data_IF_184821083538
#
_entry.id   IF_184821083538
#
_cell.length_a   1.000
_cell.length_b   1.000
_cell.length_c   1.000
_cell.angle_alpha   90.00
_cell.angle_beta   90.00
_cell.angle_gamma   90.00
#
_symmetry.space_group_name_H-M   'P 1'
#
loop_
_entity.id
_entity.type
_entity.pdbx_description
1 polymer ?
#
# COMPACT_ATOMS: atom_id res chain seq x y z
N UNK A 1 3.67 -17.08 24.94
CA UNK A 1 2.82 -16.46 25.12
C UNK A 1 2.67 -14.71 24.38
N UNK A 2 3.91 -14.72 23.27
CA UNK A 2 4.57 -13.60 23.01
C UNK A 2 4.85 -13.12 21.26
N UNK A 3 4.69 -14.32 20.70
CA UNK A 3 4.92 -14.48 19.15
C UNK A 3 3.47 -13.71 18.47
N UNK A 4 2.55 -13.22 18.77
CA UNK A 4 1.04 -12.96 18.00
C UNK A 4 1.52 -11.81 17.69
N UNK A 5 1.98 -11.57 18.60
CA UNK A 5 1.88 -9.69 18.90
C UNK A 5 2.73 -8.58 17.82
N UNK A 6 4.38 -9.55 18.17
CA UNK A 6 5.30 -9.57 17.30
C UNK A 6 5.32 -9.54 15.53
N UNK A 7 4.71 -10.79 15.31
CA UNK A 7 4.19 -10.68 13.71
C UNK A 7 3.42 -10.08 13.52
N UNK A 8 2.40 -9.35 14.79
CA UNK A 8 1.02 -9.02 13.66
C UNK A 8 1.52 -6.83 13.79
N UNK A 9 2.68 -6.42 14.37
CA UNK A 9 2.81 -5.41 14.28
C UNK A 9 4.37 -5.41 13.28
N UNK A 10 5.10 -6.58 13.16
CA UNK A 10 5.96 -6.60 11.44
C UNK A 10 4.72 -6.29 10.33
N UNK A 11 3.59 -7.68 10.54
CA UNK A 11 2.89 -7.27 9.15
C UNK A 11 2.58 -5.68 8.90
N UNK A 12 2.28 -5.23 9.64
CA UNK A 12 2.19 -3.66 9.73
C UNK A 12 2.93 -2.82 8.97
N UNK A 13 4.67 -2.69 9.91
CA UNK A 13 4.76 -2.11 9.62
C UNK A 13 5.55 -2.68 8.29
N UNK A 14 5.53 -3.95 7.57
CA UNK A 14 6.05 -4.54 6.41
C UNK A 14 4.75 -3.89 5.11
N UNK A 15 3.40 -3.60 5.46
CA UNK A 15 2.72 -2.77 4.70
C UNK A 15 2.55 -2.10 5.03
N UNK A 16 3.27 -1.22 5.38
CA UNK A 16 3.47 0.19 5.01
C UNK A 16 4.40 1.06 4.50
N UNK A 17 5.56 0.24 4.80
CA UNK A 17 6.76 -0.10 3.75
C UNK A 17 6.54 -0.29 2.00
N UNK A 18 5.57 -1.59 2.51
CA UNK A 18 5.62 -1.93 0.75
C UNK A 18 4.46 -0.50 0.02
N UNK A 19 3.36 -0.26 1.20
CA UNK A 19 2.37 0.34 0.12
C UNK A 19 3.34 1.92 0.00
N UNK A 20 4.20 2.27 1.09
CA UNK A 20 4.95 3.70 0.68
C UNK A 20 6.04 3.40 -0.96
N UNK A 21 6.41 2.49 -0.81
CA UNK A 21 7.77 1.93 -1.90
C UNK A 21 7.14 2.11 -3.10
N UNK A 22 5.32 1.51 -3.13
CA UNK A 22 4.99 1.73 -4.17
C UNK A 22 4.31 2.55 -4.65
N UNK A 23 4.10 3.79 -3.83
CA UNK A 23 3.10 5.06 -3.97
C UNK A 23 4.51 5.63 -5.09
N UNK A 24 6.05 5.95 -3.97
CA UNK A 24 6.90 6.47 -4.59
C UNK A 24 7.28 5.99 -5.67
N UNK A 25 7.54 4.48 -6.22
CA UNK A 25 7.79 4.05 -7.50
C UNK A 25 6.83 4.63 -8.40
N UNK A 26 5.66 4.58 -8.56
CA UNK A 26 4.58 4.84 -8.89
C UNK A 26 4.40 6.72 -9.24
N UNK A 27 4.87 7.39 -8.45
CA UNK A 27 5.10 8.69 -8.73
C UNK A 27 6.16 9.06 -9.36
N UNK A 28 7.61 8.31 -9.47
CA UNK A 28 8.88 8.73 -10.48
C UNK A 28 8.10 7.83 -11.58
N UNK A 29 7.47 7.53 -11.89
CA UNK A 29 7.20 6.70 -13.22
C UNK A 29 5.71 7.85 -13.82
N UNK A 30 5.41 8.19 -13.19
CA UNK A 30 4.66 9.20 -13.34
C UNK A 30 5.59 10.73 -14.39
N UNK A 31 6.12 10.97 -13.54
CA UNK A 31 7.10 12.39 -13.58
C UNK A 31 7.93 11.92 -14.86
N UNK A 32 8.93 10.66 -14.99
CA UNK A 32 9.37 10.10 -15.93
C UNK A 32 8.98 10.52 -17.32
N UNK A 33 7.65 9.50 -17.47
CA UNK A 33 7.26 8.86 -18.50
C UNK A 33 5.74 9.54 -18.87
N UNK A 34 5.65 11.13 -18.69
CA UNK A 34 4.16 11.21 -18.53
C UNK A 34 3.12 11.11 -19.77
N UNK A 35 2.28 10.09 -19.90
CA UNK A 35 1.69 9.39 -20.87
C UNK A 35 0.19 9.25 -19.93
N UNK A 36 -1.02 9.60 -20.93
CA UNK A 36 -2.16 9.81 -20.13
C UNK A 36 -2.52 8.33 -19.61
N UNK A 37 -2.41 7.49 -20.29
CA UNK A 37 -2.80 6.17 -20.71
C UNK A 37 -1.85 5.38 -18.92
N UNK A 38 -0.41 5.97 -19.06
CA UNK A 38 -0.01 5.42 -17.34
C UNK A 38 -0.28 6.32 -16.06
N UNK A 39 -0.93 7.52 -15.90
CA UNK A 39 -1.89 8.31 -14.70
C UNK A 39 -2.88 7.55 -14.75
N UNK A 40 -3.62 7.06 -15.58
CA UNK A 40 -5.05 6.56 -15.40
C UNK A 40 -4.48 4.79 -14.50
N UNK A 41 -3.71 4.27 -15.17
CA UNK A 41 -3.38 2.77 -14.58
C UNK A 41 -2.64 3.24 -13.18
N UNK A 42 -1.85 4.31 -12.91
CA UNK A 42 -1.16 4.87 -11.88
C UNK A 42 -2.83 4.75 -10.77
N UNK A 43 -3.33 5.67 -10.79
CA UNK A 43 -4.37 6.18 -10.49
C UNK A 43 -5.24 4.89 -9.93
N UNK A 44 -5.51 4.06 -10.66
CA UNK A 44 -6.33 2.72 -10.37
C UNK A 44 -5.46 1.79 -9.59
N UNK A 45 -4.25 1.46 -9.64
CA UNK A 45 -3.38 0.69 -9.04
C UNK A 45 -3.25 2.06 -7.22
N UNK A 46 -3.13 3.38 -7.12
CA UNK A 46 -3.02 3.12 -5.83
C UNK A 46 -4.69 3.40 -5.15
N UNK A 47 -5.39 3.48 -5.96
CA UNK A 47 -6.80 3.21 -5.75
C UNK A 47 -6.93 1.86 -5.06
N UNK A 48 -6.77 0.84 -5.54
CA UNK A 48 -6.78 -0.44 -5.40
C UNK A 48 -5.68 -0.75 -3.95
N UNK A 49 -4.70 -0.51 -4.31
CA UNK A 49 -3.58 -0.77 -2.82
C UNK A 49 -4.17 -0.29 -1.87
N UNK A 50 -4.41 1.57 -2.08
CA UNK A 50 -5.14 1.98 -0.62
C UNK A 50 -6.35 1.52 0.14
N UNK A 51 -7.01 0.97 -0.60
CA UNK A 51 -8.16 0.63 -0.41
C UNK A 51 -8.16 -1.29 0.54
N UNK A 52 -7.06 -2.17 -0.28
CA UNK A 52 -6.86 -2.95 0.23
C UNK A 52 -5.86 -2.93 1.83
N UNK A 53 -4.80 -1.74 1.67
CA UNK A 53 -4.25 -1.29 2.93
C UNK A 53 -5.07 -0.88 4.08
N UNK A 54 -6.20 -0.21 3.65
CA UNK A 54 -7.60 0.50 4.80
C UNK A 54 -8.20 -0.75 5.09
N UNK A 55 -8.70 -1.29 4.18
CA UNK A 55 -9.42 -2.64 4.69
C UNK A 55 -8.57 -3.68 5.48
N UNK A 56 -7.30 -3.94 5.32
CA UNK A 56 -6.57 -4.71 5.98
C UNK A 56 -6.28 -4.34 7.73
N UNK A 57 -5.68 -2.94 7.68
CA UNK A 57 -6.11 -2.20 8.62
C UNK A 57 -7.26 -2.33 9.57
N UNK A 58 -8.15 -2.15 8.78
CA UNK A 58 -9.49 -2.42 9.38
C UNK A 58 -11.10 -3.46 9.64
N UNK A 59 -10.11 -5.12 9.14
CA UNK A 59 -9.97 -6.08 9.89
C UNK A 59 -9.29 -6.39 11.09
N UNK A 60 -7.96 -5.49 11.32
CA UNK A 60 -7.72 -5.79 13.20
C UNK A 60 -8.21 -5.13 13.54
N UNK A 61 -9.21 -4.39 13.34
CA UNK A 61 -10.09 -3.61 14.07
C UNK A 61 -11.27 -4.06 15.06
N UNK A 62 -11.51 -5.30 14.39
CA UNK A 62 -12.94 -5.45 15.08
C UNK A 62 -12.54 -7.07 15.56
N UNK A 63 -11.44 -7.40 16.12
CA UNK A 63 -11.56 -8.36 16.82
C UNK A 63 -11.18 -8.23 18.07
#
# INVERSE_FOLDING_TARGET
>A
MGTETEKTMRNMILAIVAYAILTGFLAILFFTVPRADLGAVIALTLGLAGYDFIRNFREKNNN
#
